data_IF_875848020360
#
_entry.id   IF_875848020360
#
_cell.length_a   1.000
_cell.length_b   1.000
_cell.length_c   1.000
_cell.angle_alpha   90.00
_cell.angle_beta   90.00
_cell.angle_gamma   90.00
#
_symmetry.space_group_name_H-M   'P 1'
#
loop_
_entity.id
_entity.type
_entity.pdbx_description
1 polymer ?
#
# COMPACT_ATOMS: atom_id res chain seq x y z
N UNK A 1 2.51 -27.48 -4.58
CA UNK A 1 1.86 -27.48 -3.08
C UNK A 1 3.61 -25.95 -1.93
N UNK A 2 4.97 -26.53 -2.72
CA UNK A 2 5.32 -25.37 -2.18
C UNK A 2 5.04 -23.93 -2.61
N UNK A 3 4.62 -23.47 -3.56
CA UNK A 3 4.38 -21.94 -4.32
C UNK A 3 2.98 -21.50 -3.38
N UNK A 4 2.27 -22.52 -2.71
CA UNK A 4 1.06 -21.84 -2.03
C UNK A 4 1.25 -21.88 -0.67
N UNK A 5 2.33 -22.08 -0.25
CA UNK A 5 2.90 -21.98 1.38
C UNK A 5 3.76 -20.79 1.23
N UNK A 6 4.12 -20.29 0.43
CA UNK A 6 4.90 -19.11 0.16
C UNK A 6 4.19 -17.84 -0.24
N UNK A 7 2.97 -18.01 -1.10
CA UNK A 7 2.17 -17.42 -1.44
C UNK A 7 1.33 -16.76 0.35
N UNK A 8 1.00 -17.86 0.89
CA UNK A 8 0.19 -17.36 2.22
C UNK A 8 1.09 -16.72 3.41
N UNK A 9 2.89 -16.56 3.10
CA UNK A 9 3.22 -16.11 4.10
C UNK A 9 3.38 -14.72 3.31
N UNK A 10 3.82 -14.80 2.21
CA UNK A 10 3.94 -13.17 1.68
C UNK A 10 2.58 -12.52 2.16
N UNK A 11 1.36 -13.44 1.59
CA UNK A 11 0.21 -12.34 2.00
C UNK A 11 0.15 -11.72 3.56
N UNK A 12 0.64 -12.68 4.51
CA UNK A 12 0.61 -12.31 6.16
C UNK A 12 1.67 -11.32 6.40
N UNK A 13 2.80 -11.25 5.42
CA UNK A 13 3.67 -10.30 5.23
C UNK A 13 3.14 -8.94 5.04
N UNK A 14 2.35 -8.82 3.70
CA UNK A 14 1.62 -7.72 2.99
C UNK A 14 1.23 -7.11 4.33
N UNK A 15 0.05 -8.01 4.87
CA UNK A 15 -0.89 -7.57 5.81
C UNK A 15 -0.51 -6.64 6.87
N UNK A 16 0.99 -7.58 7.40
CA UNK A 16 1.70 -6.86 8.59
C UNK A 16 2.20 -5.73 8.27
N UNK A 17 2.33 -5.21 7.22
CA UNK A 17 3.41 -4.20 6.29
C UNK A 17 2.42 -2.95 6.46
N UNK A 18 1.03 -3.60 5.81
CA UNK A 18 -0.12 -2.51 5.94
C UNK A 18 -0.69 -2.05 6.86
N UNK A 19 -0.61 -2.48 7.83
CA UNK A 19 -0.44 -1.74 9.13
C UNK A 19 0.30 -0.82 9.73
N UNK A 20 2.15 -1.24 9.49
CA UNK A 20 2.81 -0.74 9.89
C UNK A 20 3.76 0.53 9.25
N UNK A 21 3.33 0.00 8.08
CA UNK A 21 4.00 1.62 7.23
C UNK A 21 3.05 2.62 6.89
N UNK A 22 1.90 2.01 7.16
CA UNK A 22 0.65 3.65 7.21
C UNK A 22 1.31 4.31 8.58
N UNK A 23 1.50 3.28 9.86
CA UNK A 23 1.50 3.68 11.10
C UNK A 23 2.81 4.71 11.84
N UNK A 24 4.19 4.33 10.28
CA UNK A 24 5.39 4.99 10.30
C UNK A 24 5.26 6.15 9.50
N UNK A 25 4.75 6.41 8.40
CA UNK A 25 3.87 7.45 7.64
C UNK A 25 3.37 8.49 8.69
N UNK A 26 2.41 8.11 8.95
CA UNK A 26 1.95 9.05 10.23
C UNK A 26 2.55 9.71 11.39
N UNK A 27 3.22 8.75 11.90
CA UNK A 27 3.99 9.06 12.94
C UNK A 27 4.92 10.09 12.45
N UNK A 28 6.01 10.24 11.22
CA UNK A 28 6.67 10.69 10.51
C UNK A 28 5.82 11.90 10.20
N UNK A 29 4.74 12.07 9.85
CA UNK A 29 3.97 13.35 8.89
C UNK A 29 3.67 13.83 9.99
N UNK A 30 3.45 13.50 11.39
CA UNK A 30 2.82 14.13 12.62
C UNK A 30 3.71 15.04 13.06
N UNK A 31 5.02 14.25 13.50
CA UNK A 31 6.28 14.90 13.86
C UNK A 31 6.22 15.85 13.19
N UNK A 32 6.75 15.82 11.70
CA UNK A 32 6.88 16.80 10.68
C UNK A 32 6.34 18.16 10.39
N UNK A 33 4.85 18.03 10.52
CA UNK A 33 3.99 18.75 9.96
C UNK A 33 3.54 19.85 11.33
N UNK A 34 3.83 19.67 12.44
CA UNK A 34 4.15 20.58 13.86
C UNK A 34 5.43 21.22 13.67
N UNK A 35 6.31 21.07 12.84
CA UNK A 35 7.50 21.68 12.52
C UNK A 35 7.58 23.06 11.41
N UNK A 36 6.83 22.17 10.31
CA UNK A 36 6.50 23.13 9.37
C UNK A 36 4.90 22.95 9.29
N UNK A 37 4.28 24.27 8.82
CA UNK A 37 3.37 24.96 8.81
C UNK A 37 2.57 24.93 7.67
N UNK A 38 2.45 23.79 6.64
CA UNK A 38 1.90 23.18 6.20
C UNK A 38 0.81 22.08 6.25
N UNK A 39 -0.14 22.83 6.65
CA UNK A 39 -1.38 22.78 7.72
C UNK A 39 -2.31 22.25 6.39
N UNK A 40 -1.80 21.78 5.42
CA UNK A 40 -2.89 21.27 3.86
C UNK A 40 -3.22 19.73 3.53
N UNK A 41 -2.37 18.69 4.30
CA UNK A 41 -2.53 17.15 3.86
C UNK A 41 -3.18 16.26 5.13
N UNK A 42 -4.07 16.54 5.40
CA UNK A 42 -5.08 16.15 6.10
C UNK A 42 -5.68 14.53 5.62
N UNK A 43 -5.00 14.85 3.53
CA UNK A 43 -5.42 13.21 2.52
C UNK A 43 -4.48 11.83 3.21
N UNK A 44 -3.64 12.10 4.08
CA UNK A 44 -2.60 11.39 4.26
C UNK A 44 -3.37 10.68 5.62
N UNK A 45 -3.78 11.23 6.78
CA UNK A 45 -4.71 10.07 7.64
C UNK A 45 -5.73 9.24 6.72
N UNK A 46 -6.73 9.61 5.86
CA UNK A 46 -7.47 9.41 5.80
C UNK A 46 -7.16 8.11 4.57
N UNK A 47 -6.00 8.26 4.06
CA UNK A 47 -5.40 7.21 2.91
C UNK A 47 -4.82 6.55 3.62
N UNK A 48 -3.93 6.29 4.70
CA UNK A 48 -3.71 5.29 6.27
C UNK A 48 -4.71 4.99 6.62
N UNK A 49 -6.00 5.21 6.95
CA UNK A 49 -7.04 4.50 7.42
C UNK A 49 -7.67 3.50 6.23
N UNK A 50 -7.51 3.88 5.17
CA UNK A 50 -7.88 3.13 3.38
C UNK A 50 -6.85 2.41 3.87
N UNK A 51 -5.97 2.37 3.80
CA UNK A 51 -4.98 1.21 3.80
C UNK A 51 -4.69 -0.13 5.03
N UNK A 52 -5.52 0.28 6.13
CA UNK A 52 -5.33 -0.61 7.86
C UNK A 52 -6.98 -1.25 6.95
N UNK A 53 -7.77 -0.11 6.85
CA UNK A 53 -8.81 -1.13 6.04
C UNK A 53 -8.63 -2.43 5.36
N UNK A 54 -8.04 -1.80 3.85
CA UNK A 54 -7.72 -2.61 2.65
C UNK A 54 -7.12 -4.00 3.85
N UNK A 55 -5.65 -3.80 4.68
CA UNK A 55 -5.11 -4.55 4.98
C UNK A 55 -5.76 -5.98 5.88
N UNK A 56 -7.01 -5.49 6.44
CA UNK A 56 -7.77 -6.43 7.46
C UNK A 56 -8.90 -6.99 5.96
N UNK A 57 -9.18 -6.40 4.86
CA UNK A 57 -9.45 -7.28 3.69
C UNK A 57 -8.75 -8.42 3.18
N UNK A 58 -7.63 -8.15 3.18
CA UNK A 58 -6.48 -8.52 2.56
C UNK A 58 -6.19 -10.34 3.46
N UNK A 59 -6.25 -9.51 4.85
CA UNK A 59 -6.16 -10.59 5.49
C UNK A 59 -6.65 -11.81 5.51
N UNK A 60 -8.54 -11.22 5.91
CA UNK A 60 -9.71 -12.37 5.99
C UNK A 60 -9.76 -13.00 4.71
N UNK A 61 -9.21 -12.11 3.28
CA UNK A 61 -9.51 -12.69 2.19
C UNK A 61 -8.37 -14.22 1.87
N UNK A 62 -7.22 -13.95 2.50
CA UNK A 62 -6.21 -14.68 2.21
C UNK A 62 -7.02 -16.08 3.47
N UNK A 63 -6.94 -15.58 4.86
CA UNK A 63 -8.08 -16.74 5.89
C UNK A 63 -8.86 -17.70 4.94
N UNK A 64 -10.23 -16.96 4.64
CA UNK A 64 -11.21 -17.82 4.05
C UNK A 64 -11.12 -18.32 2.27
N UNK A 65 -9.48 -18.10 1.96
CA UNK A 65 -9.72 -18.35 0.48
C UNK A 65 -10.61 -17.45 -0.55
N UNK A 66 -10.93 -16.43 0.18
CA UNK A 66 -11.58 -15.44 -0.64
C UNK A 66 -11.29 -14.17 -1.36
N UNK A 67 -10.62 -14.64 -2.45
CA UNK A 67 -10.22 -13.88 -3.43
C UNK A 67 -10.68 -12.44 -3.70
N UNK A 68 -12.34 -12.00 -3.78
CA UNK A 68 -12.87 -11.35 -3.98
C UNK A 68 -12.54 -9.89 -3.00
N UNK A 69 -11.93 -10.41 -1.41
CA UNK A 69 -11.72 -9.66 -0.76
C UNK A 69 -10.38 -9.05 -0.87
N UNK A 70 -9.83 -9.34 -2.10
CA UNK A 70 -8.15 -8.66 -2.59
C UNK A 70 -8.24 -7.23 -3.49
N UNK A 71 -10.26 -7.15 -4.14
CA UNK A 71 -10.09 -5.59 -4.39
C UNK A 71 -10.43 -4.71 -3.82
N UNK A 72 -11.06 -4.54 -2.59
CA UNK A 72 -10.93 -3.39 -1.61
C UNK A 72 -9.82 -3.29 -1.40
N UNK A 73 -8.65 -3.81 -0.92
CA UNK A 73 -7.46 -3.75 -0.40
C UNK A 73 -6.22 -3.10 -2.41
N UNK A 74 -6.53 -4.15 -3.19
CA UNK A 74 -6.25 -3.37 -4.38
C UNK A 74 -6.04 -1.94 -4.69
N UNK A 75 -7.98 -1.92 -4.72
CA UNK A 75 -7.91 -0.23 -4.60
C UNK A 75 -7.39 0.68 -3.95
N UNK A 76 -7.25 0.64 -2.46
CA UNK A 76 -6.25 0.98 -1.49
C UNK A 76 -5.34 1.29 -1.83
N UNK A 77 -4.48 0.30 -2.19
CA UNK A 77 -3.12 0.38 -2.69
C UNK A 77 -3.03 1.01 -3.77
N UNK A 78 -3.43 1.20 -5.03
CA UNK A 78 -3.21 2.45 -5.93
C UNK A 78 -3.76 3.47 -5.28
N UNK A 79 -4.34 3.69 -4.90
CA UNK A 79 -4.95 5.21 -4.02
C UNK A 79 -3.27 5.55 -3.21
N UNK A 80 -2.99 4.66 -2.21
CA UNK A 80 -1.92 4.93 -1.67
C UNK A 80 -0.36 4.97 -2.27
N UNK A 81 -0.32 4.07 -3.52
CA UNK A 81 1.18 4.72 -4.42
C UNK A 81 0.99 5.82 -5.06
N UNK A 82 -0.42 6.15 -5.55
CA UNK A 82 -0.66 7.63 -5.95
C UNK A 82 -0.16 8.82 -5.25
N UNK A 83 -1.31 8.42 -4.16
CA UNK A 83 -0.73 9.57 -2.75
C UNK A 83 0.90 9.94 -2.66
N UNK A 84 1.70 8.90 -2.39
CA UNK A 84 3.38 8.93 -2.21
C UNK A 84 4.11 9.52 -3.44
N UNK A 85 3.32 9.27 -4.37
CA UNK A 85 4.33 9.70 -6.08
C UNK A 85 4.09 10.94 -6.02
N UNK A 86 2.82 11.48 -5.92
CA UNK A 86 2.23 12.59 -6.08
C UNK A 86 2.79 13.42 -5.04
N UNK A 87 2.91 13.23 -3.83
CA UNK A 87 3.56 13.88 -2.43
C UNK A 87 5.14 14.08 -3.17
N UNK A 88 6.13 13.26 -2.94
CA UNK A 88 7.34 13.11 -3.61
C UNK A 88 7.33 13.91 -4.95
N UNK A 89 6.27 14.40 -5.21
CA UNK A 89 6.95 15.10 -6.60
C UNK A 89 6.69 16.83 -6.04
N UNK A 90 5.61 16.80 -5.26
CA UNK A 90 5.08 18.14 -4.73
C UNK A 90 6.41 18.71 -3.60
N UNK A 91 6.75 17.86 -2.92
CA UNK A 91 8.26 17.86 -2.02
C UNK A 91 9.70 17.96 -2.71
N UNK A 92 9.61 17.88 -3.96
CA UNK A 92 10.85 18.29 -4.95
C UNK A 92 10.35 18.94 -5.50
N UNK A 93 9.56 20.01 -6.09
CA UNK A 93 9.46 21.19 -6.66
C UNK A 93 9.55 22.03 -5.20
N UNK A 94 8.69 21.87 -4.15
CA UNK A 94 9.14 22.95 -3.09
C UNK A 94 9.71 23.17 -2.28
N UNK A 95 10.69 22.15 -1.61
CA UNK A 95 11.95 22.15 -0.98
C UNK A 95 13.03 22.63 -1.24
N UNK A 96 13.21 23.10 -2.50
CA UNK A 96 14.53 23.83 -3.22
C UNK A 96 15.32 22.62 -2.65
N UNK A 97 15.74 21.49 -1.96
CA UNK A 97 16.55 20.57 -2.30
C UNK A 97 17.01 19.78 -1.14
N UNK A 98 16.19 21.24 0.09
CA UNK A 98 15.93 20.95 1.53
C UNK A 98 16.33 19.46 1.85
N UNK A 99 15.20 18.95 1.26
CA UNK A 99 15.07 17.14 1.83
C UNK A 99 14.95 16.50 0.56
N UNK A 100 16.22 16.41 0.04
CA UNK A 100 16.51 15.41 -0.88
C UNK A 100 16.17 13.92 -0.56
N UNK A 101 16.51 13.89 0.56
CA UNK A 101 16.33 12.18 1.41
C UNK A 101 15.14 11.92 1.19
N UNK A 102 13.85 12.83 1.29
CA UNK A 102 12.73 12.20 1.30
C UNK A 102 11.83 11.99 -0.03
N UNK A 103 12.51 12.69 -0.78
CA UNK A 103 11.82 12.29 -2.12
C UNK A 103 11.91 10.46 -2.80
N UNK A 104 13.30 10.23 -2.85
CA UNK A 104 13.99 8.98 -2.96
C UNK A 104 13.16 7.76 -2.25
N UNK A 105 13.11 8.26 -0.88
CA UNK A 105 12.42 7.15 0.20
C UNK A 105 11.14 6.94 -0.22
N UNK A 106 9.92 8.12 -0.72
CA UNK A 106 8.83 7.97 -0.71
C UNK A 106 8.73 7.14 -2.12
N UNK A 107 9.24 7.26 -2.91
CA UNK A 107 9.41 6.74 -3.99
C UNK A 107 9.79 5.45 -4.19
N UNK A 108 11.22 5.07 -3.22
CA UNK A 108 11.27 3.58 -2.43
C UNK A 108 10.32 2.67 -2.33
N UNK A 109 9.02 3.50 -1.24
CA UNK A 109 8.13 3.07 -0.79
C UNK A 109 6.80 2.54 -1.55
N UNK A 110 6.53 3.64 -2.89
CA UNK A 110 5.91 3.27 -4.20
C UNK A 110 6.49 2.15 -4.67
N UNK A 111 7.49 1.66 -5.13
CA UNK A 111 8.12 0.97 -6.13
C UNK A 111 7.45 -0.37 -5.43
N UNK A 112 8.52 -0.06 -4.02
CA UNK A 112 7.90 -1.96 -3.08
C UNK A 112 6.06 -1.98 -3.16
N UNK A 113 5.60 -1.06 -3.16
CA UNK A 113 4.29 -1.30 -2.86
C UNK A 113 3.36 -1.85 -4.17
N UNK A 114 3.77 -1.34 -5.01
CA UNK A 114 3.77 -1.38 -6.31
C UNK A 114 3.94 -2.91 -6.67
N UNK A 115 4.95 -3.84 -6.27
CA UNK A 115 5.82 -4.93 -6.25
C UNK A 115 4.15 -5.87 -5.33
N UNK A 116 3.92 -5.94 -4.60
CA UNK A 116 3.32 -6.24 -3.78
C UNK A 116 1.59 -6.32 -4.20
N UNK A 117 1.06 -4.89 -4.78
CA UNK A 117 0.08 -4.81 -5.51
C UNK A 117 0.18 -5.74 -6.86
N UNK A 118 1.19 -6.08 -7.70
CA UNK A 118 1.11 -6.76 -8.38
C UNK A 118 0.71 -8.32 -8.36
N UNK A 119 1.51 -8.73 -7.16
CA UNK A 119 1.48 -10.25 -6.66
C UNK A 119 0.07 -10.21 -6.88
N UNK A 120 -0.54 -9.46 -5.75
CA UNK A 120 -2.03 -9.80 -5.30
C UNK A 120 -2.75 -9.62 -6.39
N UNK A 121 -2.15 -8.50 -7.87
CA UNK A 121 -3.58 -8.91 -8.46
C UNK A 121 -2.95 -9.75 -9.54
N UNK A 122 -1.74 -10.90 -10.19
CA UNK A 122 -1.55 -11.71 -10.59
C UNK A 122 -2.40 -13.10 -10.03
N UNK A 123 -2.30 -12.96 -9.04
CA UNK A 123 -3.17 -14.06 -7.89
C UNK A 123 -4.77 -14.43 -7.97
N UNK A 124 -4.90 -12.52 -7.88
CA UNK A 124 -6.86 -12.77 -8.53
C UNK A 124 -7.07 -13.41 -9.85
N UNK A 125 -5.99 -12.70 -10.99
CA UNK A 125 -6.60 -13.25 -11.93
C UNK A 125 -5.92 -14.58 -12.39
N UNK A 126 -5.49 -15.07 -12.12
CA UNK A 126 -5.31 -16.86 -12.12
C UNK A 126 -6.39 -17.33 -11.21
N UNK A 127 -7.10 -17.24 -10.56
CA UNK A 127 -7.97 -17.55 -10.03
C UNK A 127 -9.55 -17.29 -10.85
N UNK A 128 -9.89 -16.07 -11.52
CA UNK A 128 -10.64 -15.96 -12.28
C UNK A 128 -10.24 -17.06 -13.53
N UNK A 129 -9.19 -16.99 -14.34
CA UNK A 129 -8.78 -17.82 -15.28
C UNK A 129 -9.46 -19.20 -15.25
N UNK A 130 -8.96 -19.63 -14.02
CA UNK A 130 -9.33 -21.33 -13.31
C UNK A 130 -10.70 -21.35 -13.33
N UNK A 131 -11.17 -20.66 -12.99
CA UNK A 131 -12.76 -20.81 -12.70
C UNK A 131 -13.57 -20.53 -14.42
N UNK A 132 -12.98 -20.06 -15.37
CA UNK A 132 -13.66 -20.01 -16.78
C UNK A 132 -13.15 -21.07 -17.34
N UNK A 133 -12.06 -21.94 -17.12
CA UNK A 133 -11.93 -23.22 -17.53
C UNK A 133 -12.76 -24.73 -16.82
N UNK A 134 -13.54 -24.42 -16.12
CA UNK A 134 -14.11 -25.41 -15.12
C UNK A 134 -15.89 -25.40 -15.94
N UNK A 135 -15.81 -24.12 -16.71
CA UNK A 135 -17.02 -24.24 -17.40
C UNK A 135 -17.07 -24.80 -19.25
#
# INVERSE_FOLDING_TARGET
MLRSLNAHHVRMAIAGSTVIVPLLIVGFTITWVEINKCRGFDVWSHVCLLQIVGGIFLFVGSSKSNHWLFVPWLFAACIFIYTLLYNSILYFIHLEGKMLIVVPLLQYIAGFWSYFMYDVFQDFLQMHTSVQMQY
#
